data_IF_994537896757
#
_entry.id   IF_994537896757
#
_cell.length_a   1.000
_cell.length_b   1.000
_cell.length_c   1.000
_cell.angle_alpha   90.00
_cell.angle_beta   90.00
_cell.angle_gamma   90.00
#
_symmetry.space_group_name_H-M   'P 1'
#
loop_
_entity.id
_entity.type
_entity.pdbx_description
1 polymer ?
#
# COMPACT_ATOMS: atom_id res chain seq x y z
N UNK A 1 -18.83 18.17 -16.93
CA UNK A 1 -18.62 17.30 -15.77
C UNK A 1 -18.30 18.17 -14.89
N UNK A 2 -19.26 19.06 -13.71
CA UNK A 2 -19.28 19.46 -12.52
C UNK A 2 -18.16 19.02 -11.47
N UNK A 3 -17.20 19.20 -11.07
CA UNK A 3 -16.04 18.61 -10.03
C UNK A 3 -16.46 19.31 -8.95
N UNK A 4 -17.33 18.02 -7.97
CA UNK A 4 -17.86 18.49 -6.54
C UNK A 4 -16.64 18.42 -5.50
N UNK A 5 -15.93 19.23 -4.93
CA UNK A 5 -14.98 19.19 -4.36
C UNK A 5 -14.81 18.21 -2.47
N UNK A 6 -16.37 18.47 -2.48
CA UNK A 6 -17.18 17.71 -1.11
C UNK A 6 -16.64 16.33 -0.73
N UNK A 7 -16.91 15.69 -1.76
CA UNK A 7 -16.86 14.20 -1.72
C UNK A 7 -15.48 13.59 -1.47
N UNK A 8 -14.61 14.80 -1.33
CA UNK A 8 -12.96 13.73 -1.32
C UNK A 8 -12.34 14.39 -0.30
N UNK A 9 -13.19 14.40 1.11
CA UNK A 9 -11.90 14.38 2.43
C UNK A 9 -11.31 13.20 2.83
N UNK A 10 -10.17 13.37 2.81
CA UNK A 10 -9.49 12.48 2.94
C UNK A 10 -9.25 12.09 4.16
N UNK A 11 -9.95 11.21 5.40
CA UNK A 11 -9.56 11.11 6.14
C UNK A 11 -8.37 9.83 6.50
N UNK A 12 -7.41 10.85 7.06
CA UNK A 12 -6.17 9.96 7.18
C UNK A 12 -6.17 9.24 8.66
N UNK A 13 -5.83 8.29 8.21
CA UNK A 13 -6.00 7.66 9.95
C UNK A 13 -4.68 7.43 10.13
N UNK A 14 -3.54 7.89 9.87
CA UNK A 14 -2.35 8.25 10.31
C UNK A 14 -2.18 8.82 11.58
N UNK A 15 -1.33 8.40 12.38
CA UNK A 15 -1.34 9.07 13.77
C UNK A 15 0.04 10.47 13.66
N UNK A 16 -1.19 11.10 14.12
CA UNK A 16 -0.45 12.83 14.10
C UNK A 16 0.58 12.59 14.75
N UNK A 17 1.48 13.32 13.92
CA UNK A 17 3.19 13.72 14.12
C UNK A 17 4.07 12.58 14.18
N UNK A 18 3.81 11.66 13.51
CA UNK A 18 4.76 10.42 13.05
C UNK A 18 5.18 10.66 11.19
N UNK A 19 6.82 10.87 11.56
CA UNK A 19 7.37 10.60 10.26
C UNK A 19 7.44 9.58 9.40
N UNK A 20 6.40 9.32 8.51
CA UNK A 20 6.75 8.36 7.93
C UNK A 20 7.43 8.20 6.68
N UNK A 21 8.27 8.74 6.95
CA UNK A 21 9.62 8.69 5.90
C UNK A 21 11.06 8.23 7.12
N UNK A 22 10.86 7.86 7.91
CA UNK A 22 11.71 7.47 9.12
C UNK A 22 12.31 5.81 8.35
N UNK A 23 13.54 5.37 8.29
CA UNK A 23 14.05 4.07 8.44
C UNK A 23 13.31 3.43 9.54
N UNK A 24 12.61 1.65 9.09
CA UNK A 24 11.63 1.40 10.27
C UNK A 24 10.64 0.14 9.02
N UNK A 25 10.35 -0.30 10.17
CA UNK A 25 9.26 -1.58 10.05
C UNK A 25 7.78 -0.86 9.87
N UNK A 26 7.27 -1.55 8.37
CA UNK A 26 5.81 -0.84 8.24
C UNK A 26 4.76 -1.84 8.56
N UNK A 27 4.02 -2.16 8.77
CA UNK A 27 2.38 -2.64 8.77
C UNK A 27 1.82 -2.38 7.92
N UNK A 28 1.52 -2.99 6.42
CA UNK A 28 -0.13 -1.99 5.70
C UNK A 28 -1.08 -3.43 5.80
N UNK A 29 -2.23 -2.90 5.47
CA UNK A 29 -3.84 -3.44 5.23
C UNK A 29 -4.63 -2.78 3.72
N UNK A 30 -4.32 -3.40 2.50
CA UNK A 30 -4.56 -2.84 1.36
C UNK A 30 -5.98 -3.62 1.17
N UNK A 31 -7.41 -2.94 0.81
CA UNK A 31 -8.30 -3.99 0.74
C UNK A 31 -9.13 -3.96 -0.89
N UNK A 32 -8.86 -4.81 -1.42
CA UNK A 32 -10.07 -4.96 -2.67
C UNK A 32 -11.22 -3.92 -2.34
N UNK A 33 -11.49 -3.32 -3.52
CA UNK A 33 -12.95 -2.60 -3.77
C UNK A 33 -13.98 -3.26 -2.83
N UNK A 34 -15.22 -2.57 -2.17
CA UNK A 34 -15.95 -3.23 -1.31
C UNK A 34 -16.00 -4.89 -0.74
N UNK A 35 -14.49 -4.93 -0.54
CA UNK A 35 -14.18 -6.27 -0.13
C UNK A 35 -14.32 -7.08 -0.98
N UNK A 36 -14.74 -7.16 -2.04
CA UNK A 36 -15.14 -8.24 -3.25
C UNK A 36 -14.01 -8.98 -3.05
N UNK A 37 -14.36 -10.72 -3.15
CA UNK A 37 -13.24 -11.57 -3.09
C UNK A 37 -12.35 -11.57 -4.54
N UNK A 38 -11.74 -10.62 -4.90
CA UNK A 38 -10.95 -10.18 -5.89
C UNK A 38 -9.89 -11.39 -6.06
N UNK A 39 -9.08 -11.87 -5.71
CA UNK A 39 -7.87 -12.27 -5.30
C UNK A 39 -7.42 -13.81 -5.21
N UNK A 40 -9.20 -14.12 -5.14
CA UNK A 40 -9.13 -15.70 -4.71
C UNK A 40 -10.43 -16.15 -3.50
N UNK A 41 -10.45 -17.25 -3.65
CA UNK A 41 -11.41 -18.07 -2.68
C UNK A 41 -10.58 -18.36 -1.31
N UNK A 42 -11.86 -18.49 -0.01
CA UNK A 42 -11.26 -18.81 1.03
C UNK A 42 -11.70 -20.60 1.09
N UNK A 43 -10.45 -21.28 1.05
CA UNK A 43 -10.45 -22.89 1.50
C UNK A 43 -10.29 -23.34 2.66
N UNK A 44 -10.75 -24.60 3.15
CA UNK A 44 -10.66 -25.23 4.03
C UNK A 44 -9.02 -25.16 4.34
N UNK A 45 -8.70 -24.27 5.93
CA UNK A 45 -7.55 -23.71 6.52
C UNK A 45 -6.47 -23.10 5.10
N UNK A 46 -6.88 -22.06 4.75
CA UNK A 46 -6.21 -21.30 3.92
C UNK A 46 -6.90 -20.65 2.60
N UNK A 47 -5.85 -19.88 1.41
CA UNK A 47 -6.57 -19.23 0.67
C UNK A 47 -6.23 -19.87 -1.00
N UNK A 48 -6.95 -19.92 -1.46
CA UNK A 48 -6.90 -20.10 -3.27
C UNK A 48 -6.99 -18.81 -3.87
N UNK A 49 -5.40 -18.54 -4.57
CA UNK A 49 -5.07 -17.86 -5.24
C UNK A 49 -5.59 -17.51 -6.38
N UNK A 50 -6.47 -16.88 -7.66
CA UNK A 50 -6.69 -16.64 -9.27
C UNK A 50 -5.98 -16.46 -9.64
N UNK A 51 -5.28 -15.86 -11.01
CA UNK A 51 -4.53 -14.99 -11.68
C UNK A 51 -4.29 -13.72 -11.14
N UNK A 52 -5.84 -13.11 -10.11
CA UNK A 52 -5.55 -11.40 -10.29
C UNK A 52 -4.91 -11.79 -8.81
N UNK A 53 -5.17 -12.55 -7.90
CA UNK A 53 -4.30 -12.62 -6.70
C UNK A 53 -2.60 -13.16 -7.11
N UNK A 54 -2.45 -13.67 -7.87
CA UNK A 54 -1.24 -14.03 -8.02
C UNK A 54 -0.21 -12.63 -8.81
N UNK A 55 -0.85 -12.01 -9.64
CA UNK A 55 -0.74 -10.37 -10.09
C UNK A 55 -0.24 -9.78 -8.45
N UNK A 56 -0.97 -9.62 -7.91
CA UNK A 56 -0.99 -8.76 -6.76
C UNK A 56 0.30 -8.88 -6.36
N UNK A 57 0.42 -10.71 -5.95
CA UNK A 57 1.19 -11.19 -5.04
C UNK A 57 2.89 -10.73 -5.96
N UNK A 58 2.92 -10.89 -6.97
CA UNK A 58 4.20 -10.82 -7.94
C UNK A 58 4.67 -9.32 -8.19
N UNK A 59 3.48 -8.53 -7.77
CA UNK A 59 3.91 -6.81 -7.79
C UNK A 59 4.41 -6.59 -6.48
N UNK A 60 3.77 -6.94 -5.24
CA UNK A 60 4.35 -7.38 -4.34
C UNK A 60 5.92 -7.70 -4.12
N UNK A 61 5.83 -8.88 -4.51
CA UNK A 61 7.71 -9.33 -4.37
C UNK A 61 8.67 -7.98 -5.45
N UNK A 62 7.78 -7.62 -6.44
CA UNK A 62 8.81 -6.66 -7.55
C UNK A 62 9.03 -5.48 -6.91
N UNK A 63 8.36 -5.01 -5.65
CA UNK A 63 8.56 -3.76 -4.99
C UNK A 63 10.02 -3.90 -4.69
N UNK A 64 10.34 -4.90 -4.17
CA UNK A 64 11.92 -4.97 -3.37
C UNK A 64 12.92 -4.81 -4.32
N UNK A 65 13.03 -5.55 -6.26
CA UNK A 65 13.44 -5.10 -6.92
C UNK A 65 13.98 -4.17 -7.61
N UNK A 66 12.51 -3.30 -7.51
CA UNK A 66 12.95 -1.81 -8.10
C UNK A 66 12.81 -0.62 -6.85
N UNK A 67 13.23 -1.11 -5.61
CA UNK A 67 13.23 0.04 -4.72
C UNK A 67 14.55 -0.27 -3.79
N UNK A 68 15.82 -0.21 -3.39
CA UNK A 68 17.08 -0.97 -3.39
C UNK A 68 16.69 -0.54 -1.51
N UNK A 69 15.72 0.55 -1.31
CA UNK A 69 15.46 1.17 0.07
C UNK A 69 14.51 0.37 0.68
N UNK A 70 14.12 -0.33 -0.04
CA UNK A 70 12.75 -1.64 0.30
C UNK A 70 13.34 -2.91 0.70
N UNK A 71 12.98 -3.55 2.43
CA UNK A 71 13.57 -5.19 2.13
C UNK A 71 11.70 -5.05 2.48
N UNK A 72 11.07 -6.30 1.89
CA UNK A 72 9.65 -7.08 2.12
C UNK A 72 10.18 -8.05 3.19
N UNK A 73 8.82 -8.17 4.07
CA UNK A 73 9.50 -8.97 4.99
C UNK A 73 7.95 -10.13 4.84
N UNK A 74 7.44 -10.70 6.14
CA UNK A 74 5.91 -11.16 6.37
C UNK A 74 4.68 -10.73 5.33
N UNK A 75 4.26 -11.11 4.59
CA UNK A 75 2.84 -10.75 3.93
C UNK A 75 1.88 -11.97 3.46
N UNK A 76 0.71 -11.66 3.13
CA UNK A 76 -0.23 -12.53 2.40
C UNK A 76 -1.06 -11.89 1.83
N UNK A 77 -1.80 -12.41 0.56
CA UNK A 77 -2.58 -12.24 -0.30
C UNK A 77 -3.95 -12.95 0.49
N UNK A 78 -4.79 -12.65 0.59
CA UNK A 78 -6.34 -12.45 0.97
C UNK A 78 -7.46 -12.86 0.08
N UNK A 79 -8.16 -13.66 0.32
CA UNK A 79 -9.15 -13.08 -0.99
C UNK A 79 -9.81 -11.15 -1.68
N UNK A 80 -9.79 -11.32 -0.56
CA UNK A 80 -9.91 -9.49 -0.53
C UNK A 80 -9.95 -8.30 -0.14
N UNK A 81 -8.06 -8.90 0.34
CA UNK A 81 -7.39 -7.85 0.91
C UNK A 81 -5.83 -8.06 1.21
N UNK A 82 -5.15 -7.46 1.36
CA UNK A 82 -3.48 -7.55 1.40
C UNK A 82 -3.01 -7.52 2.43
N UNK A 83 -2.29 -7.91 3.04
CA UNK A 83 -1.09 -7.36 4.51
C UNK A 83 -0.17 -8.27 4.06
N UNK A 84 0.75 -7.15 4.50
CA UNK A 84 2.36 -7.10 4.53
C UNK A 84 3.16 -5.82 5.25
N UNK A 85 4.25 -6.39 5.87
CA UNK A 85 5.60 -6.05 6.69
C UNK A 85 6.47 -5.59 5.87
N UNK A 86 6.94 -4.48 6.09
CA UNK A 86 8.38 -4.30 4.72
C UNK A 86 9.36 -3.29 5.40
N UNK A 87 10.09 -2.83 5.01
CA UNK A 87 11.32 -2.02 6.26
C UNK A 87 11.80 -1.09 4.80
N UNK A 88 11.54 -0.49 5.51
CA UNK A 88 12.13 1.15 4.46
C UNK A 88 13.60 1.16 5.55
N UNK A 89 14.64 1.37 4.67
CA UNK A 89 16.25 1.59 5.00
C UNK A 89 16.90 2.52 4.74
N UNK A 90 17.47 3.22 5.19
CA UNK A 90 18.48 4.61 4.81
C UNK A 90 19.46 3.71 3.56
N UNK A 91 19.64 4.68 2.58
CA UNK A 91 20.59 4.21 1.53
C UNK A 91 22.24 4.23 2.06
N UNK A 92 22.46 3.23 2.09
CA UNK A 92 24.09 2.79 2.49
C UNK A 92 24.65 3.01 1.22
N UNK A 93 25.27 3.79 1.09
CA UNK A 93 26.39 4.23 0.38
C UNK A 93 25.82 4.67 -0.94
N UNK A 94 26.28 5.85 -1.86
CA UNK A 94 26.48 6.58 -2.74
C UNK A 94 25.00 6.73 -3.67
N UNK A 95 23.96 7.34 -3.29
CA UNK A 95 23.45 8.20 -4.17
C UNK A 95 23.15 9.71 -4.08
N UNK A 96 23.68 10.58 -4.23
CA UNK A 96 23.28 12.00 -3.23
C UNK A 96 21.57 12.80 -3.75
N UNK A 97 21.41 12.18 -2.75
CA UNK A 97 19.94 12.69 -2.18
C UNK A 97 20.41 14.63 -2.07
N UNK A 98 19.66 14.80 -3.06
CA UNK A 98 20.06 16.55 -2.71
C UNK A 98 19.17 16.81 -1.59
N UNK A 99 19.84 17.36 -0.57
CA UNK A 99 19.32 18.05 0.47
C UNK A 99 18.41 18.79 -0.44
N UNK A 100 16.97 18.97 -0.29
CA UNK A 100 16.06 19.84 -0.58
C UNK A 100 16.23 20.59 0.18
N UNK A 101 17.17 21.84 0.24
CA UNK A 101 17.23 22.77 1.11
C UNK A 101 16.22 23.52 2.20
N UNK A 102 16.00 23.83 2.76
CA UNK A 102 15.15 23.73 3.68
C UNK A 102 14.42 25.47 3.41
N UNK A 103 15.68 25.68 2.65
CA UNK A 103 15.08 27.46 2.07
C UNK A 103 15.80 28.19 0.52
N UNK A 104 14.28 28.20 0.11
CA UNK A 104 14.38 28.50 -1.39
C UNK A 104 13.34 28.87 -1.71
N UNK A 105 12.99 29.76 -1.21
CA UNK A 105 12.37 31.44 -1.86
C UNK A 105 12.85 32.37 -2.85
N UNK A 106 12.88 31.77 -3.78
CA UNK A 106 12.80 33.09 -4.56
C UNK A 106 12.47 32.64 -6.50
N UNK A 107 11.41 32.87 -6.81
CA UNK A 107 10.97 33.90 -7.95
C UNK A 107 11.85 32.56 -9.31
N UNK A 108 10.68 32.24 -10.26
CA UNK A 108 11.02 31.89 -11.66
C UNK A 108 9.12 31.93 -11.96
N UNK A 109 8.75 32.67 -13.16
CA UNK A 109 7.63 33.33 -14.20
C UNK A 109 6.48 32.04 -14.07
N UNK A 110 5.53 32.50 -13.87
CA UNK A 110 3.93 32.23 -13.94
C UNK A 110 3.49 31.24 -15.56
N UNK A 111 3.21 29.90 -15.73
CA UNK A 111 1.88 29.67 -16.25
C UNK A 111 1.15 29.26 -15.15
N UNK A 112 -0.02 29.31 -15.49
CA UNK A 112 -1.40 29.16 -14.05
C UNK A 112 -1.53 27.48 -14.66
N UNK A 113 -0.95 26.52 -14.25
CA UNK A 113 -1.30 25.08 -14.10
C UNK A 113 -1.67 24.86 -12.40
N UNK A 114 -2.91 24.28 -12.45
CA UNK A 114 -3.57 24.11 -10.97
C UNK A 114 -2.44 23.28 -10.27
N UNK A 115 -2.05 24.01 -8.80
CA UNK A 115 -0.96 23.48 -8.37
C UNK A 115 -1.12 21.68 -7.77
N UNK A 116 -0.15 20.88 -7.98
CA UNK A 116 -0.50 19.47 -7.76
C UNK A 116 -0.86 19.68 -6.57
N UNK A 117 -1.67 19.35 -5.92
CA UNK A 117 -2.18 18.42 -4.59
C UNK A 117 -1.13 18.00 -4.08
N UNK A 118 -0.05 18.38 -3.27
CA UNK A 118 1.24 17.65 -3.04
C UNK A 118 1.12 15.86 -2.77
N UNK A 119 1.14 15.04 -3.39
CA UNK A 119 1.57 13.83 -3.42
C UNK A 119 2.22 13.23 -2.38
N UNK A 120 2.04 12.06 -1.81
CA UNK A 120 3.03 11.39 -0.71
C UNK A 120 4.67 11.94 -0.96
N UNK A 121 5.43 11.80 -0.11
CA UNK A 121 6.76 12.52 -0.23
C UNK A 121 7.14 11.25 -0.68
N UNK A 122 7.98 11.22 -1.74
CA UNK A 122 8.92 10.46 -2.14
C UNK A 122 9.63 9.41 -0.79
N UNK A 123 9.57 8.39 -1.52
CA UNK A 123 9.79 7.32 -0.27
C UNK A 123 9.50 6.82 0.65
N UNK A 124 8.23 7.36 1.48
CA UNK A 124 7.11 7.83 2.37
C UNK A 124 6.10 6.02 1.89
N UNK A 125 5.64 5.25 2.58
CA UNK A 125 5.12 4.29 2.86
C UNK A 125 3.73 4.66 1.63
N UNK A 126 2.86 5.95 1.96
CA UNK A 126 1.97 5.83 1.14
C UNK A 126 2.83 6.27 -0.77
N UNK A 127 4.05 6.73 -0.64
CA UNK A 127 4.13 6.54 -1.67
C UNK A 127 4.21 5.27 -2.56
N UNK A 128 4.98 4.23 -1.70
CA UNK A 128 5.14 2.98 -2.03
C UNK A 128 4.15 2.01 -2.48
N UNK A 129 3.06 2.56 -1.67
CA UNK A 129 1.95 1.53 -1.54
C UNK A 129 1.06 2.26 -2.95
N UNK A 130 1.13 3.36 -3.40
CA UNK A 130 0.51 4.32 -3.94
C UNK A 130 1.01 3.55 -5.48
N UNK A 131 2.15 3.48 -5.85
CA UNK A 131 2.92 2.89 -6.81
C UNK A 131 2.59 1.25 -6.83
N UNK A 132 2.34 0.39 -5.90
CA UNK A 132 2.00 -0.93 -5.75
C UNK A 132 0.37 -1.25 -6.12
N UNK A 133 -0.38 -0.65 -5.66
CA UNK A 133 -1.49 -0.10 -6.29
C UNK A 133 -1.95 -0.07 -7.74
N UNK A 134 -1.14 0.96 -8.05
CA UNK A 134 -0.66 1.82 -9.53
C UNK A 134 -0.55 0.50 -10.43
N UNK A 135 1.09 -0.03 -10.04
CA UNK A 135 1.30 -1.38 -11.05
C UNK A 135 -0.06 -2.38 -11.08
N UNK A 136 -0.04 -3.29 -10.33
CA UNK A 136 -1.13 -3.94 -9.73
C UNK A 136 -2.06 -3.51 -10.66
N UNK A 137 -3.21 -2.37 -10.64
CA UNK A 137 -3.94 -2.21 -10.98
C UNK A 137 -4.44 -2.21 -12.64
N UNK A 138 -2.98 -1.73 -12.59
CA UNK A 138 -2.53 -1.83 -14.62
C UNK A 138 -2.82 -3.46 -14.88
N UNK A 139 -1.61 -4.24 -14.79
CA UNK A 139 -1.78 -6.02 -15.01
C UNK A 139 -2.91 -6.60 -14.93
N UNK A 140 -4.19 -5.59 -13.36
CA UNK A 140 -5.08 -7.20 -13.58
C UNK A 140 -6.26 -5.81 -14.63
N UNK A 141 -6.14 -4.91 -14.91
CA UNK A 141 -7.10 -4.05 -15.89
C UNK A 141 -6.87 -4.88 -17.07
N UNK A 142 -5.62 -5.01 -17.28
CA UNK A 142 -5.51 -6.07 -18.65
C UNK A 142 -5.90 -7.26 -18.89
N UNK A 143 -5.57 -8.14 -17.82
CA UNK A 143 -6.08 -9.39 -17.10
C UNK A 143 -7.53 -9.73 -17.90
N UNK A 144 -8.28 -8.60 -17.28
CA UNK A 144 -9.66 -8.58 -17.05
C UNK A 144 -10.14 -8.19 -17.69
N UNK A 145 -9.66 -7.36 -18.98
CA UNK A 145 -10.13 -6.21 -19.94
C UNK A 145 -11.50 -5.29 -19.29
N UNK A 146 -11.06 -5.23 -18.37
CA UNK A 146 -12.12 -3.93 -16.93
C UNK A 146 -11.69 -2.81 -16.87
N UNK A 147 -11.86 -1.88 -17.25
CA UNK A 147 -10.50 -0.59 -16.71
C UNK A 147 -11.50 0.36 -15.55
N UNK A 148 -13.24 -0.03 -15.79
CA UNK A 148 -14.16 0.89 -14.95
C UNK A 148 -14.43 0.52 -13.56
N UNK A 149 -14.26 -0.61 -13.72
CA UNK A 149 -14.06 -1.64 -12.09
C UNK A 149 -12.81 -1.25 -11.67
N UNK A 150 -13.28 -0.37 -10.09
CA UNK A 150 -11.56 -0.11 -9.34
C UNK A 150 -11.36 -1.65 -8.65
N UNK A 151 -9.85 -1.67 -8.47
CA UNK A 151 -9.26 -2.82 -7.51
C UNK A 151 -9.13 -2.97 -6.47
N UNK A 152 -9.17 -1.69 -5.70
CA UNK A 152 -8.38 -0.98 -4.53
C UNK A 152 -9.36 -0.46 -3.98
N UNK A 153 -9.64 -0.51 -2.38
CA UNK A 153 -10.30 0.82 -1.69
C UNK A 153 -9.89 2.18 -2.15
N UNK A 154 -9.66 2.82 -1.71
CA UNK A 154 -9.59 4.43 -2.02
C UNK A 154 -8.04 4.49 -0.86
N UNK A 155 -8.13 4.35 0.32
CA UNK A 155 -7.45 4.13 1.66
C UNK A 155 -6.73 2.60 2.12
N UNK A 156 -6.05 3.08 2.40
CA UNK A 156 -4.94 1.74 3.30
C UNK A 156 -4.65 1.62 4.86
N UNK A 157 -4.85 0.87 5.67
CA UNK A 157 -4.49 0.64 7.20
C UNK A 157 -2.77 0.58 6.96
N UNK A 158 -2.31 0.62 7.80
CA UNK A 158 -0.51 1.28 8.27
C UNK A 158 -0.80 1.36 9.82
N UNK A 159 0.40 0.27 9.97
CA UNK A 159 0.74 0.16 12.02
C UNK A 159 1.96 0.52 11.57
N UNK A 160 3.08 1.38 12.40
CA UNK A 160 4.62 1.01 12.74
C UNK A 160 4.84 0.12 13.45
N UNK A 161 5.66 -0.65 13.09
CA UNK A 161 6.21 -1.96 14.35
C UNK A 161 7.37 -1.07 15.13
N UNK A 162 7.13 -1.23 16.41
CA UNK A 162 8.06 -0.89 17.40
C UNK A 162 8.91 -1.93 18.05
N UNK A 163 9.96 -2.51 17.99
CA UNK A 163 10.49 -3.32 18.23
C UNK A 163 10.20 -4.43 18.06
N UNK A 164 11.00 -5.95 18.66
CA UNK A 164 10.84 -7.02 17.98
C UNK A 164 9.50 -8.14 18.70
N UNK A 165 9.18 -7.92 19.27
CA UNK A 165 7.92 -8.47 20.23
C UNK A 165 6.64 -7.89 19.10
N UNK A 166 6.59 -6.64 19.12
CA UNK A 166 5.18 -6.27 17.79
C UNK A 166 5.63 -6.86 16.39
N UNK A 167 6.65 -6.58 16.23
CA UNK A 167 7.26 -7.68 14.67
C UNK A 167 6.73 -8.67 14.62
N UNK A 168 7.26 -9.70 15.67
CA UNK A 168 6.82 -10.84 15.81
C UNK A 168 4.91 -11.50 15.88
N UNK A 169 4.22 -10.68 16.80
CA UNK A 169 2.98 -10.79 16.78
C UNK A 169 2.05 -10.06 15.27
N UNK A 170 3.25 -9.49 14.58
CA UNK A 170 2.21 -9.04 13.03
C UNK A 170 2.72 -10.04 12.42
N UNK A 171 3.41 -10.58 12.33
CA UNK A 171 4.18 -11.86 11.51
C UNK A 171 3.55 -13.08 11.44
N UNK A 172 3.20 -13.46 12.62
CA UNK A 172 2.19 -14.23 13.41
C UNK A 172 1.16 -13.50 13.01
N UNK A 173 0.19 -12.71 13.07
CA UNK A 173 -1.08 -12.10 12.58
C UNK A 173 -1.00 -13.20 10.65
N UNK A 174 -0.19 -12.35 10.47
CA UNK A 174 -0.42 -12.36 9.08
C UNK A 174 -0.20 -14.15 8.23
N UNK A 175 0.64 -14.84 9.08
CA UNK A 175 0.88 -16.25 8.58
C UNK A 175 -0.78 -16.94 9.20
N UNK A 176 -0.97 -16.61 10.21
CA UNK A 176 -2.39 -17.16 10.82
C UNK A 176 -3.60 -16.36 9.79
N UNK A 177 -3.42 -15.78 9.01
CA UNK A 177 -4.68 -15.31 8.91
C UNK A 177 -5.48 -15.90 7.52
N UNK A 178 -4.59 -16.75 6.82
CA UNK A 178 -5.46 -17.66 5.62
C UNK A 178 -6.14 -18.69 6.48
N UNK A 179 -5.94 -19.36 7.66
CA UNK A 179 -6.57 -20.33 8.07
C UNK A 179 -7.74 -19.66 8.83
N UNK A 180 -7.77 -18.58 9.23
CA UNK A 180 -8.83 -17.33 10.04
C UNK A 180 -9.53 -17.14 8.77
N UNK A 181 -9.59 -16.89 7.41
CA UNK A 181 -10.26 -16.46 6.33
C UNK A 181 -11.63 -16.00 6.85
N UNK A 182 -12.59 -17.07 7.77
CA UNK A 182 -14.12 -16.83 7.98
C UNK A 182 -13.96 -15.96 9.40
N UNK A 183 -13.35 -15.69 10.16
CA UNK A 183 -12.89 -14.89 11.08
C UNK A 183 -12.82 -13.65 11.15
N UNK A 184 -11.93 -13.12 9.85
CA UNK A 184 -11.27 -11.95 9.66
C UNK A 184 -12.26 -10.96 9.68
N UNK A 185 -11.57 -9.92 10.07
CA UNK A 185 -12.64 -8.49 9.92
C UNK A 185 -12.94 -8.17 8.89
N UNK A 186 -12.13 -8.13 7.49
CA UNK A 186 -12.77 -7.72 6.43
C UNK A 186 -13.26 -8.64 5.60
N UNK A 187 -13.74 -10.21 5.88
CA UNK A 187 -14.67 -10.97 5.27
C UNK A 187 -15.39 -10.33 5.03
N UNK A 188 -16.47 -10.74 3.27
CA UNK A 188 -17.19 -10.00 2.81
C UNK A 188 -18.39 -9.78 3.28
N UNK A 189 -18.88 -10.93 4.33
CA UNK A 189 -20.10 -10.82 5.13
C UNK A 189 -20.23 -10.28 6.29
N UNK A 190 -19.23 -9.58 6.60
CA UNK A 190 -18.82 -8.40 7.31
C UNK A 190 -19.36 -6.97 7.32
N UNK A 191 -19.65 -6.56 6.18
CA UNK A 191 -19.17 -5.06 5.67
C UNK A 191 -20.61 -4.40 5.18
#
# INVERSE_FOLDING_TARGET
MVFHPDLHRRRSMRLRDYDYVGAGAYFVTVCAWRRECLFGDGVDGGVLLNDVGVVVRDEWLRTAVIRPNIKLDEFVVMPNHFHAIFWITDPVGATRWVAHDRDAWSQTRATQRVAPTAGPRSGSVGAIIGQFKSAATKRINTLRHDIDNPVWQRNYHEHVIRGDRDLQAVRQYIVDNPAKWELDVNHPDRV
#
